data_IF_370009394756
#
_entry.id   IF_370009394756
#
_cell.length_a   1.000
_cell.length_b   1.000
_cell.length_c   1.000
_cell.angle_alpha   90.00
_cell.angle_beta   90.00
_cell.angle_gamma   90.00
#
_symmetry.space_group_name_H-M   'P 1'
#
loop_
_entity.id
_entity.type
_entity.pdbx_description
1 polymer ?
#
# COMPACT_ATOMS: atom_id res chain seq x y z
N UNK A 1 -1.01 26.44 32.48
CA UNK A 1 -0.84 25.29 34.61
C UNK A 1 -2.28 25.61 34.98
N UNK A 2 -2.90 23.98 35.35
CA UNK A 2 -4.01 23.69 35.27
C UNK A 2 -4.05 22.70 36.48
N UNK A 3 -4.44 23.14 37.27
CA UNK A 3 -4.22 21.80 38.59
C UNK A 3 -4.98 20.59 38.31
N UNK A 4 -4.34 18.93 38.87
CA UNK A 4 -4.90 18.08 39.09
C UNK A 4 -4.88 17.97 40.40
N UNK A 5 -6.46 18.04 40.72
CA UNK A 5 -7.09 17.32 41.78
C UNK A 5 -7.66 15.97 41.62
N UNK A 6 -6.99 14.77 42.00
CA UNK A 6 -7.32 13.60 43.13
C UNK A 6 -8.16 12.79 41.90
N UNK A 7 -7.51 11.18 41.47
CA UNK A 7 -7.65 10.13 41.22
C UNK A 7 -9.35 9.80 41.39
N UNK A 8 -8.99 9.62 40.07
CA UNK A 8 -10.05 7.54 39.32
C UNK A 8 -9.19 7.23 38.02
N UNK A 9 -8.19 6.60 37.77
CA UNK A 9 -7.99 6.25 36.34
C UNK A 9 -9.36 6.28 35.36
N UNK A 10 -10.00 6.85 35.27
CA UNK A 10 -10.69 7.11 33.77
C UNK A 10 -9.49 7.37 32.56
N UNK A 11 -9.04 6.48 31.63
CA UNK A 11 -8.18 6.89 30.42
C UNK A 11 -8.67 8.13 29.67
N UNK A 12 -8.05 9.36 30.39
CA UNK A 12 -8.82 10.51 29.32
C UNK A 12 -8.58 10.79 28.32
N UNK A 13 -8.87 10.42 27.46
CA UNK A 13 -8.54 10.65 26.36
C UNK A 13 -8.66 12.34 25.85
N UNK A 14 -7.23 12.87 25.56
CA UNK A 14 -7.26 14.47 25.05
C UNK A 14 -6.80 14.25 23.44
N UNK A 15 -7.53 15.40 23.01
CA UNK A 15 -7.35 15.50 21.51
C UNK A 15 -6.44 17.11 21.01
N UNK A 16 -5.54 17.14 20.66
CA UNK A 16 -4.64 17.72 19.68
C UNK A 16 -4.92 18.06 18.31
N UNK A 17 -5.18 18.84 18.08
CA UNK A 17 -5.30 19.65 16.04
C UNK A 17 -4.53 20.71 15.69
N UNK A 18 -3.43 19.98 15.07
CA UNK A 18 -3.01 21.20 14.46
C UNK A 18 -3.05 21.45 13.01
N UNK A 19 -3.45 22.85 12.96
CA UNK A 19 -3.72 23.34 11.70
C UNK A 19 -2.54 23.73 10.75
N UNK A 20 -2.69 23.12 9.45
CA UNK A 20 -1.59 23.63 8.50
C UNK A 20 -0.20 23.16 9.01
N UNK A 21 -0.13 22.22 9.75
CA UNK A 21 0.94 21.68 10.78
C UNK A 21 1.30 20.10 10.91
N UNK A 22 2.73 19.78 11.03
CA UNK A 22 2.37 18.51 11.07
C UNK A 22 3.49 18.54 11.78
N UNK A 23 3.36 18.15 13.32
CA UNK A 23 4.68 18.62 14.15
C UNK A 23 5.56 16.81 14.01
N UNK A 24 6.98 17.46 14.47
CA UNK A 24 8.06 16.30 13.97
C UNK A 24 8.05 15.21 15.07
N UNK A 25 7.52 15.02 16.09
CA UNK A 25 6.88 13.90 16.62
C UNK A 25 6.21 12.83 16.00
N UNK A 26 5.87 13.31 15.26
CA UNK A 26 4.81 12.82 14.72
C UNK A 26 4.95 11.37 13.71
N UNK A 27 6.29 11.94 13.07
CA UNK A 27 7.01 10.81 12.31
C UNK A 27 7.04 9.19 13.07
N UNK A 28 7.50 9.17 13.97
CA UNK A 28 8.16 8.10 14.58
C UNK A 28 6.82 7.55 15.24
N UNK A 29 6.05 8.36 15.97
CA UNK A 29 4.61 7.53 16.49
C UNK A 29 3.39 7.43 15.35
N UNK A 30 3.33 7.65 13.75
CA UNK A 30 3.10 7.04 12.58
C UNK A 30 3.70 5.61 12.42
N UNK A 31 5.19 5.43 12.56
CA UNK A 31 5.45 4.53 12.16
C UNK A 31 5.00 3.20 13.57
N UNK A 32 4.85 3.64 14.99
CA UNK A 32 4.60 3.03 15.99
C UNK A 32 2.90 2.53 15.80
N UNK A 33 2.28 3.15 15.46
CA UNK A 33 0.63 3.20 15.04
C UNK A 33 0.76 2.19 13.87
N UNK A 34 0.78 2.70 13.17
CA UNK A 34 0.40 2.01 11.87
C UNK A 34 1.10 0.99 11.10
N UNK A 35 2.72 1.21 11.20
CA UNK A 35 3.68 0.36 10.62
C UNK A 35 3.21 -0.08 8.92
N UNK A 36 3.21 1.10 8.32
CA UNK A 36 2.37 0.87 6.75
C UNK A 36 3.09 2.51 6.09
N UNK A 37 3.71 1.89 4.97
CA UNK A 37 3.90 2.80 3.45
C UNK A 37 3.47 4.44 3.38
N UNK A 38 1.75 3.95 3.15
CA UNK A 38 0.50 4.63 3.10
C UNK A 38 0.27 6.14 4.15
N UNK A 39 1.05 5.46 5.48
CA UNK A 39 0.77 6.31 6.53
C UNK A 39 2.20 7.15 7.31
N UNK A 40 3.06 7.19 6.39
CA UNK A 40 4.06 7.51 6.28
C UNK A 40 4.82 8.69 6.04
N UNK A 41 5.41 9.81 6.93
CA UNK A 41 5.86 10.65 6.34
C UNK A 41 6.62 10.90 4.90
N UNK A 42 7.88 9.89 4.60
CA UNK A 42 8.77 9.69 3.48
C UNK A 42 7.69 9.67 2.20
N UNK A 43 6.39 8.95 2.54
CA UNK A 43 5.27 8.72 1.36
C UNK A 43 4.75 9.95 1.21
N UNK A 44 4.41 10.72 2.20
CA UNK A 44 3.59 11.73 2.07
C UNK A 44 4.32 13.10 1.78
N UNK A 45 5.92 13.23 2.07
CA UNK A 45 6.95 14.34 1.06
C UNK A 45 7.17 14.02 -0.58
N UNK A 46 6.73 12.65 -0.81
CA UNK A 46 6.86 12.09 -2.56
C UNK A 46 5.66 12.12 -3.17
N UNK A 47 4.63 11.67 -2.40
CA UNK A 47 3.21 10.97 -3.25
C UNK A 47 2.21 12.38 -2.84
N UNK A 48 2.22 13.60 -2.01
CA UNK A 48 1.29 14.05 -1.24
C UNK A 48 2.40 15.28 -1.56
N UNK A 49 1.19 16.54 -1.85
CA UNK A 49 1.52 17.59 -1.04
C UNK A 49 1.82 18.30 0.10
N UNK A 50 2.82 18.03 1.06
CA UNK A 50 2.51 18.13 2.37
C UNK A 50 2.28 19.97 2.94
N UNK A 51 1.76 20.51 2.08
CA UNK A 51 1.45 22.47 1.97
C UNK A 51 -0.18 21.86 2.56
N UNK A 52 -0.49 22.78 3.27
CA UNK A 52 -1.36 22.87 4.04
C UNK A 52 -2.42 21.40 4.76
N UNK A 53 -1.02 20.78 5.21
CA UNK A 53 -0.94 19.47 5.94
C UNK A 53 -1.29 19.63 7.10
N UNK A 54 -2.82 19.31 7.69
CA UNK A 54 -3.17 19.25 9.26
C UNK A 54 -3.15 17.81 9.90
N UNK A 55 -2.66 18.28 10.76
CA UNK A 55 -2.90 17.00 11.92
C UNK A 55 -3.93 16.38 13.57
N UNK A 56 -4.32 15.38 13.08
CA UNK A 56 -4.90 15.41 14.30
C UNK A 56 -4.89 14.36 15.00
N UNK A 57 -4.50 14.49 16.91
CA UNK A 57 -3.89 13.63 17.45
C UNK A 57 -4.38 13.52 18.64
N UNK A 58 -5.03 12.04 18.82
CA UNK A 58 -5.77 11.31 20.46
C UNK A 58 -4.82 10.81 21.04
N UNK A 59 -4.78 11.45 22.25
CA UNK A 59 -3.80 10.75 23.43
C UNK A 59 -4.53 10.29 24.33
N UNK A 60 -3.97 9.02 24.90
CA UNK A 60 -4.72 8.38 26.24
C UNK A 60 -3.06 8.64 27.20
N UNK A 61 -3.56 9.27 28.30
CA UNK A 61 -2.09 10.14 28.65
C UNK A 61 -1.27 10.76 28.27
N UNK A 62 0.06 10.15 28.08
CA UNK A 62 0.92 10.71 27.41
C UNK A 62 1.28 9.97 25.90
N UNK A 63 0.72 9.21 25.97
CA UNK A 63 0.99 8.10 24.77
C UNK A 63 -0.63 8.76 23.54
N UNK A 64 0.12 9.13 22.13
CA UNK A 64 -0.67 9.34 21.22
C UNK A 64 -1.71 7.59 20.82
N UNK A 65 -2.06 7.49 20.64
CA UNK A 65 -3.41 6.69 20.22
C UNK A 65 -3.83 6.39 18.70
N UNK A 66 -3.96 7.65 18.35
CA UNK A 66 -4.52 7.53 16.86
C UNK A 66 -3.90 8.91 16.36
N UNK A 67 -3.54 9.11 14.87
CA UNK A 67 -3.23 10.14 14.26
C UNK A 67 -3.60 9.80 12.78
N UNK A 68 -4.41 10.95 12.78
CA UNK A 68 -4.93 11.15 11.56
C UNK A 68 -3.97 12.62 10.70
N UNK A 69 -3.54 12.25 9.56
CA UNK A 69 -3.22 13.50 9.08
C UNK A 69 -4.25 14.29 7.72
N UNK A 70 -4.92 15.08 7.63
CA UNK A 70 -5.89 15.37 6.91
C UNK A 70 -5.41 16.86 6.03
N UNK A 71 -6.61 17.16 5.12
CA UNK A 71 -6.70 18.42 4.36
C UNK A 71 -8.06 19.11 4.52
N UNK A 72 -8.40 20.23 4.68
CA UNK A 72 -9.87 20.49 4.25
C UNK A 72 -9.88 21.98 3.22
N UNK A 73 -10.82 20.77 2.26
CA UNK A 73 -10.91 21.81 0.99
C UNK A 73 -12.68 21.91 0.63
N UNK A 74 -13.05 22.99 0.24
CA UNK A 74 -14.51 22.53 -0.12
C UNK A 74 -15.71 21.75 0.82
N UNK A 75 -15.70 22.30 1.85
CA UNK A 75 -16.35 21.54 3.01
C UNK A 75 -16.23 20.15 3.34
N UNK A 76 -15.01 19.47 2.58
CA UNK A 76 -14.63 17.91 3.17
C UNK A 76 -13.13 18.12 3.89
N UNK A 77 -13.60 17.04 4.66
CA UNK A 77 -11.79 16.58 5.25
C UNK A 77 -11.61 15.28 4.30
N UNK A 78 -10.32 15.82 4.05
CA UNK A 78 -9.84 14.11 2.97
C UNK A 78 -8.38 14.08 4.67
N UNK A 79 -8.63 12.37 4.43
CA UNK A 79 -7.94 12.25 5.83
C UNK A 79 -6.91 10.91 4.30
N UNK A 80 -5.46 11.47 4.78
CA UNK A 80 -4.38 11.01 4.21
C UNK A 80 -4.10 9.85 4.54
N UNK A 81 -3.99 9.39 5.56
CA UNK A 81 -3.73 7.91 5.91
C UNK A 81 -4.49 6.92 5.32
N UNK A 82 -3.82 5.87 4.29
CA UNK A 82 -4.22 4.53 4.17
C UNK A 82 -3.45 3.93 4.40
N UNK A 83 -4.57 2.46 4.24
CA UNK A 83 -3.84 1.05 4.69
C UNK A 83 -3.98 1.07 6.12
N UNK A 84 -4.34 1.71 7.22
CA UNK A 84 -4.71 1.47 8.40
C UNK A 84 -5.85 0.53 9.13
N UNK A 85 -6.10 0.25 10.22
CA UNK A 85 -7.05 -0.49 10.82
C UNK A 85 -7.16 1.15 11.67
N UNK A 86 -8.82 1.44 12.22
CA UNK A 86 -9.23 1.88 13.30
C UNK A 86 -10.26 1.52 13.53
N UNK A 87 -10.27 1.72 14.90
CA UNK A 87 -11.68 0.96 15.71
C UNK A 87 -12.85 2.21 15.58
N UNK A 88 -13.95 1.57 15.88
CA UNK A 88 -15.35 2.17 15.68
C UNK A 88 -15.25 3.35 16.58
N UNK A 89 -14.95 3.48 17.83
CA UNK A 89 -14.78 4.40 18.44
C UNK A 89 -14.53 5.15 18.54
N UNK A 90 -13.31 5.58 18.10
CA UNK A 90 -11.87 6.39 17.53
C UNK A 90 -12.57 7.45 16.59
N UNK A 91 -12.84 6.32 15.27
CA UNK A 91 -13.61 6.81 13.85
C UNK A 91 -14.53 7.98 14.47
N UNK A 92 -15.34 7.62 15.35
CA UNK A 92 -16.20 8.36 15.73
C UNK A 92 -16.39 9.64 16.48
N UNK A 93 -15.36 9.36 17.57
CA UNK A 93 -14.63 10.58 18.48
C UNK A 93 -14.40 11.37 17.31
N UNK A 94 -13.02 11.11 16.40
CA UNK A 94 -12.28 11.82 15.23
C UNK A 94 -13.68 12.66 14.76
N UNK A 95 -14.86 11.91 13.70
CA UNK A 95 -15.71 12.48 12.83
C UNK A 95 -17.07 13.79 14.06
N UNK A 96 -17.15 13.54 14.97
CA UNK A 96 -17.46 14.29 16.17
C UNK A 96 -16.90 15.74 16.34
N UNK A 97 -15.50 15.57 16.54
CA UNK A 97 -14.21 16.55 17.08
C UNK A 97 -14.24 17.34 15.57
N UNK A 98 -13.88 16.52 14.58
CA UNK A 98 -13.80 17.37 13.41
C UNK A 98 -15.22 18.37 12.73
N UNK A 99 -16.37 17.35 12.76
CA UNK A 99 -17.60 18.55 12.80
C UNK A 99 -18.08 19.35 13.67
N UNK A 100 -17.53 19.21 14.83
CA UNK A 100 -17.39 20.60 15.61
C UNK A 100 -16.29 21.71 15.44
N UNK A 101 -15.15 21.14 15.40
CA UNK A 101 -13.63 21.96 14.54
C UNK A 101 -14.39 22.83 13.04
N UNK A 102 -15.06 22.32 12.32
CA UNK A 102 -15.11 22.80 10.77
C UNK A 102 -16.39 22.86 10.67
N UNK A 103 -17.30 23.99 10.87
CA UNK A 103 -18.31 24.25 11.00
C UNK A 103 -19.23 24.17 9.73
N UNK A 104 -18.52 24.54 8.71
CA UNK A 104 -18.53 24.16 7.11
C UNK A 104 -18.04 23.09 6.64
N UNK A 105 -17.48 21.80 7.43
CA UNK A 105 -17.36 20.66 7.12
C UNK A 105 -18.74 19.42 6.76
N UNK A 106 -18.93 19.15 5.45
CA UNK A 106 -20.01 18.18 5.59
C UNK A 106 -19.78 16.51 5.36
N UNK A 107 -18.24 16.63 4.75
CA UNK A 107 -18.03 15.18 4.40
C UNK A 107 -16.42 15.00 4.84
N UNK A 108 -16.76 13.75 5.73
CA UNK A 108 -14.63 13.46 5.99
C UNK A 108 -14.92 12.62 5.07
N UNK A 109 -13.52 11.78 4.22
CA UNK A 109 -13.18 10.96 3.33
C UNK A 109 -12.09 10.18 3.96
N UNK A 110 -12.20 8.54 3.88
CA UNK A 110 -10.72 7.72 3.80
C UNK A 110 -11.02 6.94 2.37
N UNK A 111 -9.76 6.87 1.84
CA UNK A 111 -9.71 6.14 0.99
C UNK A 111 -9.31 4.67 1.02
N UNK A 112 -8.46 4.36 1.94
CA UNK A 112 -8.43 2.66 2.39
C UNK A 112 -8.23 2.95 3.79
N UNK A 113 -9.14 2.56 4.51
CA UNK A 113 -8.93 1.94 5.67
C UNK A 113 -9.78 0.28 6.36
N UNK A 114 -9.35 0.24 7.06
CA UNK A 114 -10.35 -1.16 7.90
C UNK A 114 -10.75 -0.74 9.40
N UNK A 115 -11.83 -0.85 9.25
CA UNK A 115 -12.98 -0.61 10.18
C UNK A 115 -14.40 -1.54 10.49
N UNK A 116 -14.77 -1.72 12.07
CA UNK A 116 -16.05 -2.24 11.75
C UNK A 116 -16.69 -0.56 11.79
N UNK A 117 -17.99 -0.86 11.35
CA UNK A 117 -19.26 0.17 11.88
C UNK A 117 -20.66 -0.26 11.61
N UNK A 118 -20.94 -0.92 13.01
CA UNK A 118 -21.93 -1.07 13.50
C UNK A 118 -22.95 -0.68 14.00
N UNK A 119 -22.65 0.49 14.78
CA UNK A 119 -23.56 1.51 15.16
C UNK A 119 -22.34 2.81 15.42
N UNK A 120 -23.00 3.58 14.21
CA UNK A 120 -22.46 5.04 14.15
C UNK A 120 -22.84 5.78 14.09
N UNK A 121 -22.36 7.49 14.68
CA UNK A 121 -23.23 8.48 14.82
C UNK A 121 -23.75 9.55 13.59
N UNK A 122 -23.32 9.38 12.65
CA UNK A 122 -23.45 10.01 11.49
C UNK A 122 -23.78 8.85 10.08
N UNK A 123 -24.39 9.22 9.28
CA UNK A 123 -24.61 8.71 8.29
C UNK A 123 -22.99 7.92 7.33
N UNK A 124 -22.92 7.10 6.90
CA UNK A 124 -22.06 6.20 6.40
C UNK A 124 -22.15 5.87 5.10
N UNK A 125 -20.96 5.60 4.30
CA UNK A 125 -20.78 4.85 3.21
C UNK A 125 -19.70 4.30 3.20
N UNK A 126 -19.95 3.16 3.53
CA UNK A 126 -18.73 1.95 3.05
C UNK A 126 -18.68 1.52 1.46
N UNK A 127 -17.76 1.26 1.20
CA UNK A 127 -17.54 0.38 -0.43
C UNK A 127 -16.02 -0.12 -0.47
N UNK A 128 -15.82 -1.20 -0.82
CA UNK A 128 -14.33 -1.63 -1.42
C UNK A 128 -13.71 -0.54 -2.01
N UNK A 129 -12.20 -0.78 -1.39
CA UNK A 129 -11.41 0.25 -2.09
C UNK A 129 -10.79 -0.40 -2.63
N UNK A 130 -10.10 -1.07 -1.93
CA UNK A 130 -8.16 -2.46 -2.56
C UNK A 130 -8.07 -3.16 -1.52
N UNK A 131 -7.44 -4.05 -2.40
CA UNK A 131 -6.83 -5.79 -1.23
C UNK A 131 -4.97 -5.25 -1.95
N UNK A 132 -5.00 -6.04 -0.73
CA UNK A 132 -3.41 -5.78 -0.53
C UNK A 132 -2.94 -7.63 -0.19
N UNK A 133 -1.84 -8.04 -0.48
CA UNK A 133 -1.22 -9.58 -0.17
C UNK A 133 -0.24 -9.35 0.76
N UNK A 134 -0.69 -9.81 1.88
CA UNK A 134 0.97 -9.36 3.14
C UNK A 134 1.37 -10.82 3.88
N UNK A 135 2.25 -11.03 3.98
CA UNK A 135 2.95 -12.43 4.87
C UNK A 135 3.08 -11.82 6.11
N UNK A 136 3.35 -12.65 6.89
CA UNK A 136 3.61 -12.38 8.32
C UNK A 136 5.23 -13.09 8.54
N UNK A 137 6.03 -12.63 8.33
CA UNK A 137 7.59 -12.98 8.15
C UNK A 137 7.95 -13.89 9.76
N UNK A 138 8.32 -15.03 9.54
CA UNK A 138 8.60 -15.50 10.67
C UNK A 138 10.51 -15.46 11.01
N UNK A 139 10.66 -16.15 12.05
CA UNK A 139 11.94 -15.29 12.25
C UNK A 139 12.96 -16.10 11.28
N UNK A 140 13.16 -16.78 10.70
CA UNK A 140 14.28 -17.03 9.88
C UNK A 140 13.55 -17.26 8.13
N UNK A 141 14.83 -17.04 7.74
CA UNK A 141 14.49 -17.52 6.18
C UNK A 141 14.38 -18.97 5.87
N UNK A 142 14.89 -19.61 7.25
CA UNK A 142 14.38 -21.59 6.89
C UNK A 142 13.33 -21.77 7.42
N UNK A 143 12.60 -20.71 8.23
CA UNK A 143 11.47 -21.59 8.65
C UNK A 143 10.63 -20.63 7.73
N UNK A 144 10.37 -19.86 7.08
CA UNK A 144 10.10 -18.91 5.74
C UNK A 144 9.80 -20.01 4.50
N UNK A 145 11.45 -20.50 4.21
CA UNK A 145 11.23 -21.75 3.60
C UNK A 145 10.47 -23.01 3.77
N UNK A 146 10.50 -23.34 4.76
CA UNK A 146 10.22 -24.85 5.24
C UNK A 146 8.74 -25.06 5.39
N UNK A 147 7.79 -23.20 5.31
CA UNK A 147 6.18 -22.85 5.27
C UNK A 147 5.52 -23.00 4.00
N UNK A 148 6.68 -22.50 3.20
CA UNK A 148 5.80 -22.72 1.60
C UNK A 148 5.39 -24.50 0.78
N UNK A 149 4.39 -24.31 0.11
CA UNK A 149 4.07 -25.50 -0.40
C UNK A 149 5.55 -25.99 -1.31
N UNK A 150 5.53 -27.45 -1.30
CA UNK A 150 6.43 -28.70 -1.77
C UNK A 150 6.27 -28.31 -2.87
N UNK A 151 5.59 -27.54 -3.94
CA UNK A 151 6.11 -27.25 -4.87
C UNK A 151 6.88 -26.09 -5.51
N UNK A 152 6.47 -25.33 -4.56
CA UNK A 152 6.83 -23.86 -5.02
C UNK A 152 8.44 -23.74 -4.27
N UNK A 153 8.93 -24.46 -3.23
CA UNK A 153 9.85 -24.99 -2.32
C UNK A 153 11.05 -25.37 -3.17
N UNK A 154 10.41 -26.20 -3.72
CA UNK A 154 11.41 -27.59 -4.70
C UNK A 154 11.77 -26.10 -6.53
N UNK A 155 10.51 -25.34 -6.76
CA UNK A 155 10.54 -24.82 -7.96
C UNK A 155 11.58 -23.53 -7.80
N UNK A 156 11.58 -23.18 -6.52
CA UNK A 156 12.74 -22.10 -6.06
C UNK A 156 14.40 -22.47 -6.25
N UNK A 157 14.39 -24.17 -5.32
CA UNK A 157 15.49 -24.69 -5.26
C UNK A 157 16.04 -25.23 -6.81
N UNK A 158 15.18 -25.59 -7.39
CA UNK A 158 15.50 -26.11 -8.91
C UNK A 158 16.23 -24.65 -9.90
N UNK A 159 15.47 -23.67 -9.57
CA UNK A 159 15.65 -22.80 -10.33
C UNK A 159 16.92 -21.60 -9.72
N UNK A 160 17.14 -21.69 -8.37
CA UNK A 160 18.91 -21.34 -7.51
C UNK A 160 20.21 -22.20 -8.34
N UNK A 161 19.54 -23.54 -8.25
CA UNK A 161 20.78 -24.47 -8.77
C UNK A 161 20.60 -24.07 -9.78
N UNK A 162 19.78 -24.27 -11.06
CA UNK A 162 20.27 -23.71 -12.61
C UNK A 162 20.81 -23.04 -12.86
N UNK A 163 20.35 -21.52 -12.27
CA UNK A 163 21.17 -20.80 -12.85
C UNK A 163 22.28 -20.60 -12.15
N UNK A 164 22.84 -20.89 -10.87
CA UNK A 164 24.01 -20.73 -10.34
C UNK A 164 25.25 -21.71 -11.12
N UNK A 165 24.45 -23.26 -11.78
CA UNK A 165 25.42 -24.13 -12.25
C UNK A 165 25.54 -23.47 -14.12
N UNK A 166 24.53 -22.54 -14.76
CA UNK A 166 24.86 -21.91 -16.08
C UNK A 166 25.29 -20.91 -15.70
N UNK A 167 25.18 -20.47 -14.88
CA UNK A 167 25.72 -18.85 -14.84
C UNK A 167 26.69 -18.32 -13.54
N UNK A 168 27.94 -19.29 -13.22
CA UNK A 168 28.65 -19.03 -12.12
C UNK A 168 29.21 -17.69 -11.50
N UNK A 169 28.87 -16.81 -12.26
CA UNK A 169 29.16 -15.50 -12.23
C UNK A 169 27.47 -14.42 -11.78
N UNK A 170 26.52 -15.68 -11.13
CA UNK A 170 25.37 -14.61 -11.02
C UNK A 170 25.30 -14.54 -9.48
N UNK A 171 24.87 -13.55 -9.15
CA UNK A 171 25.45 -12.39 -7.77
C UNK A 171 24.31 -12.05 -7.45
N UNK A 172 23.39 -11.82 -6.55
CA UNK A 172 22.41 -10.96 -5.65
C UNK A 172 23.08 -10.09 -4.76
N UNK A 173 22.59 -9.03 -4.92
CA UNK A 173 23.15 -7.96 -3.87
C UNK A 173 22.13 -6.86 -3.75
N UNK A 174 21.73 -6.68 -1.84
CA UNK A 174 20.72 -5.97 -1.84
C UNK A 174 21.39 -4.14 -1.37
N UNK A 175 21.19 -3.59 -1.76
CA UNK A 175 21.83 -1.34 -1.25
C UNK A 175 20.18 -1.00 -0.66
N UNK A 176 20.73 -0.08 0.51
CA UNK A 176 19.43 0.54 1.24
C UNK A 176 19.72 1.93 0.87
N UNK A 177 18.36 3.04 0.91
CA UNK A 177 18.81 4.28 1.22
C UNK A 177 19.28 4.96 0.18
N UNK A 178 20.26 5.29 0.98
CA UNK A 178 21.31 6.42 0.21
C UNK A 178 22.72 5.69 -0.65
N UNK A 179 22.89 4.57 0.07
CA UNK A 179 23.94 3.45 -1.01
C UNK A 179 22.82 2.87 -2.34
N UNK A 180 21.64 3.21 -2.61
CA UNK A 180 21.13 2.78 -4.11
C UNK A 180 21.51 3.56 -5.20
N UNK A 181 22.16 3.15 -5.82
CA UNK A 181 22.47 3.54 -7.26
C UNK A 181 21.18 3.63 -7.91
N UNK A 182 20.99 5.34 -8.44
CA UNK A 182 19.78 5.73 -9.28
C UNK A 182 19.55 4.54 -10.66
N UNK A 183 20.93 4.26 -10.91
CA UNK A 183 20.78 3.26 -12.49
C UNK A 183 20.43 2.53 -12.22
N UNK A 184 20.65 1.49 -11.02
CA UNK A 184 20.12 0.21 -10.53
C UNK A 184 18.60 0.47 -10.57
N UNK A 185 17.71 1.21 -10.15
CA UNK A 185 16.47 1.64 -10.23
C UNK A 185 16.10 1.65 -11.89
N UNK A 186 16.57 2.94 -12.34
CA UNK A 186 16.31 2.80 -13.82
C UNK A 186 16.38 1.61 -14.66
N UNK A 187 17.52 0.88 -14.53
CA UNK A 187 17.28 -0.58 -15.45
C UNK A 187 16.08 -1.35 -15.07
N UNK A 188 15.82 -1.38 -12.86
CA UNK A 188 14.77 -2.29 -12.80
C UNK A 188 13.35 -2.04 -13.59
N UNK A 189 13.00 -0.41 -13.65
CA UNK A 189 11.82 -0.04 -14.25
C UNK A 189 12.21 -0.39 -15.96
N UNK A 190 13.12 -0.08 -16.47
CA UNK A 190 13.21 -0.52 -17.95
C UNK A 190 12.68 -2.05 -18.03
N UNK A 191 12.90 -2.74 -17.23
CA UNK A 191 12.68 -4.21 -17.15
C UNK A 191 11.47 -4.49 -17.05
N UNK A 192 10.76 -3.56 -16.31
CA UNK A 192 9.61 -3.72 -15.67
C UNK A 192 8.63 -3.15 -16.78
N UNK A 193 8.67 -2.26 -17.13
CA UNK A 193 8.68 -1.51 -18.71
C UNK A 193 7.66 -2.33 -19.88
N UNK A 194 9.36 -2.97 -20.03
CA UNK A 194 9.08 -4.28 -21.35
C UNK A 194 7.59 -5.18 -21.06
N UNK A 195 7.77 -5.51 -19.94
CA UNK A 195 6.85 -6.68 -19.08
C UNK A 195 5.54 -6.27 -19.35
N UNK A 196 5.16 -4.89 -19.12
CA UNK A 196 4.21 -4.00 -19.03
C UNK A 196 3.59 -3.95 -20.45
N UNK A 197 4.40 -3.40 -21.28
CA UNK A 197 3.72 -3.20 -22.72
C UNK A 197 3.47 -4.10 -23.82
N UNK A 198 4.58 -5.61 -23.12
CA UNK A 198 3.92 -6.89 -24.07
C UNK A 198 2.40 -7.26 -23.78
N UNK A 199 1.75 -6.82 -22.28
CA UNK A 199 0.56 -6.76 -22.13
C UNK A 199 -0.32 -5.78 -22.21
N UNK A 200 -0.20 -4.99 -23.45
CA UNK A 200 -1.09 -3.91 -23.66
C UNK A 200 -1.59 -2.58 -22.64
N UNK A 201 -0.55 -2.60 -21.60
CA UNK A 201 -0.88 -1.60 -20.66
C UNK A 201 0.49 -0.41 -20.58
N UNK A 202 -0.22 0.84 -21.03
CA UNK A 202 0.32 2.13 -20.80
C UNK A 202 0.42 2.37 -19.71
N UNK A 203 1.21 1.74 -18.88
CA UNK A 203 1.70 2.29 -17.20
C UNK A 203 2.93 3.02 -17.46
N UNK A 204 3.08 4.04 -17.31
CA UNK A 204 4.81 4.88 -17.19
C UNK A 204 4.83 4.61 -15.59
N UNK A 205 6.03 4.18 -15.17
CA UNK A 205 6.43 4.58 -13.17
C UNK A 205 6.80 6.14 -13.51
N UNK A 206 6.43 6.64 -12.49
CA UNK A 206 7.06 8.16 -11.54
C UNK A 206 8.40 7.46 -11.49
N UNK A 207 9.20 7.55 -12.45
CA UNK A 207 10.66 7.27 -11.99
C UNK A 207 11.36 8.50 -10.85
N UNK A 208 10.95 9.72 -11.04
CA UNK A 208 11.29 10.71 -10.03
C UNK A 208 10.97 10.17 -8.45
N UNK A 209 9.64 9.95 -8.50
CA UNK A 209 8.94 9.62 -7.24
C UNK A 209 9.60 8.63 -6.63
N UNK A 210 9.78 7.43 -7.75
CA UNK A 210 10.33 6.24 -7.03
C UNK A 210 11.80 6.26 -6.33
N UNK A 211 12.83 6.89 -7.39
CA UNK A 211 14.26 7.10 -6.84
C UNK A 211 14.01 7.70 -5.80
N UNK A 212 13.11 9.07 -5.08
CA UNK A 212 13.25 10.07 -4.41
C UNK A 212 12.86 8.95 -3.15
N UNK A 213 11.60 8.54 -3.25
CA UNK A 213 11.44 7.58 -1.63
C UNK A 213 12.28 6.03 -1.58
N UNK A 214 13.17 5.88 -2.58
CA UNK A 214 13.59 4.68 -2.65
C UNK A 214 14.84 4.89 -1.94
N UNK A 215 15.86 6.61 -2.06
CA UNK A 215 17.05 7.20 -1.34
C UNK A 215 16.12 7.62 0.34
N UNK A 216 14.79 7.51 0.28
CA UNK A 216 14.21 7.66 2.01
C UNK A 216 13.93 6.30 2.90
N UNK A 217 13.66 5.45 2.16
CA UNK A 217 13.41 3.76 3.41
C UNK A 217 13.18 3.10 1.78
N UNK A 218 13.95 3.04 0.83
CA UNK A 218 14.44 1.54 -0.08
C UNK A 218 15.02 1.00 0.44
N UNK A 219 14.83 -0.69 0.07
CA UNK A 219 15.71 -1.79 0.01
C UNK A 219 15.44 -1.89 -1.93
N UNK A 220 16.46 -2.25 -2.24
CA UNK A 220 16.76 -2.45 -3.78
C UNK A 220 17.03 -3.95 -3.67
N UNK A 221 16.81 -4.95 -4.48
CA UNK A 221 17.73 -6.38 -4.84
C UNK A 221 17.96 -6.12 -6.76
N UNK A 222 19.21 -6.58 -6.73
CA UNK A 222 19.41 -6.83 -7.77
C UNK A 222 20.36 -7.91 -8.08
N UNK A 223 19.71 -8.42 -8.78
CA UNK A 223 20.30 -9.89 -9.86
C UNK A 223 21.13 -9.51 -10.67
N UNK A 224 22.58 -9.94 -10.86
CA UNK A 224 23.46 -9.71 -11.45
C UNK A 224 23.86 -11.53 -12.22
N UNK A 225 24.20 -11.34 -13.80
CA UNK A 225 24.78 -12.41 -14.30
C UNK A 225 26.23 -11.29 -15.57
N UNK A 226 27.05 -12.40 -14.93
CA UNK A 226 28.10 -11.78 -16.05
C UNK A 226 28.31 -10.19 -15.91
N UNK A 227 28.50 -9.35 -14.42
CA UNK A 227 28.12 -7.88 -14.07
C UNK A 227 27.18 -7.57 -14.90
N UNK A 228 26.12 -7.91 -15.59
CA UNK A 228 25.18 -7.55 -16.16
C UNK A 228 23.33 -7.50 -15.26
N UNK A 229 22.95 -6.54 -15.02
CA UNK A 229 21.31 -6.46 -14.27
C UNK A 229 20.98 -7.14 -14.93
N UNK A 230 20.22 -8.66 -14.81
CA UNK A 230 19.28 -9.34 -15.43
C UNK A 230 18.30 -9.21 -14.92
N UNK A 231 17.76 -9.17 -13.45
CA UNK A 231 16.22 -8.55 -12.58
C UNK A 231 16.84 -7.72 -11.25
N UNK A 232 16.05 -7.52 -10.75
CA UNK A 232 15.80 -6.69 -9.58
C UNK A 232 14.20 -6.43 -9.06
N UNK A 233 14.22 -5.82 -7.91
CA UNK A 233 12.61 -5.13 -7.24
C UNK A 233 13.37 -3.68 -6.33
N UNK A 234 12.59 -3.06 -6.58
CA UNK A 234 12.56 -1.82 -5.79
C UNK A 234 11.54 -1.79 -4.60
N UNK A 235 11.65 -1.90 -3.11
CA UNK A 235 11.06 -2.28 -2.21
C UNK A 235 10.91 -1.43 -1.19
N UNK A 236 10.24 -0.37 -0.37
CA UNK A 236 10.10 0.21 0.75
C UNK A 236 10.49 -0.05 2.27
N UNK A 237 10.84 -0.19 3.33
CA UNK A 237 11.25 -0.27 4.57
C UNK A 237 10.57 0.72 5.14
N UNK A 238 9.27 0.32 6.33
CA UNK A 238 8.32 1.73 7.25
C UNK A 238 8.84 0.80 8.49
N UNK A 239 9.59 1.07 9.46
CA UNK A 239 9.33 0.22 10.29
C UNK A 239 9.86 -1.09 10.47
N UNK A 240 9.25 -1.99 10.74
CA UNK A 240 8.89 -3.46 10.67
C UNK A 240 8.45 -4.12 9.32
N UNK A 241 8.00 -2.94 8.29
CA UNK A 241 6.99 -3.24 6.86
C UNK A 241 7.96 -3.46 6.39
N UNK A 242 7.31 -4.34 5.20
CA UNK A 242 8.41 -4.08 4.11
C UNK A 242 7.15 -4.33 2.87
N UNK A 243 7.47 -2.86 1.41
CA UNK A 243 6.50 -3.00 1.15
C UNK A 243 7.10 -3.17 -0.87
N UNK A 244 7.06 -4.19 -1.46
CA UNK A 244 7.30 -4.64 -2.85
C UNK A 244 6.15 -3.38 -3.61
N UNK A 245 6.99 -2.67 -4.71
CA UNK A 245 6.60 -1.76 -5.17
C UNK A 245 7.07 -2.30 -7.05
N UNK A 246 8.24 -2.40 -7.34
CA UNK A 246 8.51 -2.74 -8.55
C UNK A 246 9.48 -3.94 -8.69
N UNK A 247 8.87 -4.71 -9.49
CA UNK A 247 9.66 -6.35 -10.15
C UNK A 247 10.18 -6.01 -11.61
N UNK A 248 11.22 -5.89 -12.01
CA UNK A 248 11.77 -6.20 -13.32
C UNK A 248 12.52 -7.56 -13.83
N UNK A 249 12.32 -8.17 -14.70
CA UNK A 249 13.10 -9.33 -15.05
C UNK A 249 13.98 -9.07 -17.05
N UNK A 250 14.79 -9.53 -16.79
CA UNK A 250 15.05 -9.66 -18.68
C UNK A 250 14.79 -10.95 -18.82
N UNK A 251 14.04 -10.40 -20.27
CA UNK A 251 13.08 -12.12 -20.58
C UNK A 251 14.29 -12.78 -21.57
N UNK A 252 15.51 -12.53 -21.68
CA UNK A 252 16.52 -13.49 -21.85
C UNK A 252 17.26 -14.65 -21.23
N UNK A 253 16.56 -14.27 -19.86
CA UNK A 253 16.42 -15.50 -18.81
C UNK A 253 15.10 -15.67 -18.26
N UNK A 254 14.59 -15.24 -18.81
CA UNK A 254 13.02 -15.90 -18.53
C UNK A 254 13.40 -17.80 -17.97
N UNK A 255 13.86 -18.66 -18.70
CA UNK A 255 14.04 -19.63 -18.18
C UNK A 255 14.44 -20.33 -16.46
N UNK A 256 15.28 -19.29 -16.30
CA UNK A 256 15.45 -19.08 -14.72
C UNK A 256 14.81 -18.91 -13.81
N UNK A 257 13.42 -18.07 -14.41
CA UNK A 257 12.39 -17.24 -13.54
C UNK A 257 12.71 -16.55 -12.48
N UNK A 258 14.12 -15.55 -12.67
CA UNK A 258 14.76 -14.66 -11.97
C UNK A 258 13.68 -13.84 -10.98
N UNK A 259 12.58 -13.59 -11.66
CA UNK A 259 11.37 -12.56 -10.96
C UNK A 259 10.75 -13.04 -9.93
N UNK A 260 10.94 -14.83 -9.76
CA UNK A 260 10.00 -15.40 -8.82
C UNK A 260 11.27 -15.83 -7.59
N UNK A 261 13.05 -15.62 -8.12
CA UNK A 261 13.94 -15.63 -7.30
C UNK A 261 14.30 -14.20 -7.04
N UNK A 262 14.05 -13.25 -7.18
CA UNK A 262 14.06 -11.84 -7.01
C UNK A 262 13.25 -11.72 -5.61
N UNK A 263 12.19 -11.99 -5.70
CA UNK A 263 11.02 -11.64 -4.89
C UNK A 263 11.18 -13.32 -3.57
N UNK A 264 11.60 -14.16 -4.05
CA UNK A 264 11.88 -15.22 -2.73
C UNK A 264 13.37 -14.37 -1.53
N UNK A 265 14.19 -14.47 -2.64
CA UNK A 265 15.56 -13.46 -1.70
C UNK A 265 14.66 -12.45 -1.06
N UNK A 266 14.21 -11.24 -1.59
CA UNK A 266 13.91 -10.00 -1.15
C UNK A 266 13.13 -10.47 0.55
N UNK A 267 12.25 -11.48 0.24
CA UNK A 267 11.70 -11.86 1.61
C UNK A 267 12.68 -12.45 2.29
N UNK A 268 13.19 -12.75 2.34
CA UNK A 268 14.66 -13.63 2.92
C UNK A 268 15.30 -12.54 3.58
N UNK A 269 15.78 -11.58 2.99
CA UNK A 269 16.64 -10.39 3.15
C UNK A 269 15.80 -9.29 4.41
N UNK A 270 13.92 -9.37 3.64
CA UNK A 270 13.31 -8.58 4.87
C UNK A 270 13.41 -9.03 6.37
N UNK A 271 13.63 -10.61 6.10
CA UNK A 271 13.54 -11.70 8.06
C UNK A 271 14.70 -11.37 8.08
N UNK A 272 15.80 -11.62 7.53
CA UNK A 272 17.16 -11.28 8.28
C UNK A 272 17.35 -9.74 8.44
N UNK A 273 16.90 -8.62 8.06
CA UNK A 273 16.58 -7.34 8.58
C UNK A 273 15.56 -7.68 9.51
N UNK A 274 15.00 -8.29 10.68
CA UNK A 274 14.02 -8.48 11.11
C UNK A 274 12.47 -8.09 11.16
N UNK A 275 12.43 -8.02 9.71
CA UNK A 275 11.10 -7.57 9.11
C UNK A 275 10.03 -8.33 10.02
N UNK A 276 8.57 -7.97 10.25
CA UNK A 276 7.42 -8.57 10.57
C UNK A 276 6.72 -8.81 9.54
N UNK A 277 6.51 -8.29 8.59
CA UNK A 277 5.63 -8.17 7.60
C UNK A 277 6.12 -7.84 6.14
N UNK A 278 5.68 -8.71 4.86
CA UNK A 278 6.01 -8.03 3.34
C UNK A 278 4.80 -8.15 2.96
N UNK A 279 4.57 -6.83 2.26
CA UNK A 279 2.95 -6.69 1.64
C UNK A 279 3.80 -6.62 -0.03
N UNK A 280 3.08 -7.91 -0.74
CA UNK A 280 3.18 -7.71 -2.05
C UNK A 280 2.30 -6.97 -2.76
N UNK A 281 1.66 -6.22 -2.61
CA UNK A 281 0.81 -5.16 -3.12
C UNK A 281 -0.71 -5.82 -3.64
N UNK A 282 -1.79 -5.11 -4.19
CA UNK A 282 -2.62 -5.65 -5.14
C UNK A 282 -2.59 -6.62 -5.96
N UNK A 283 -3.77 -6.86 -6.44
CA UNK A 283 -4.11 -7.57 -7.72
C UNK A 283 -4.16 -9.41 -7.23
N UNK A 284 -5.25 -9.97 -7.36
CA UNK A 284 -5.53 -11.65 -7.16
C UNK A 284 -4.23 -12.76 -8.00
N UNK A 285 -3.31 -12.46 -7.73
CA UNK A 285 -2.45 -13.26 -8.96
C UNK A 285 -1.71 -14.27 -7.64
N UNK A 286 -2.00 -15.51 -8.66
CA UNK A 286 -1.85 -16.79 -7.81
C UNK A 286 -0.13 -16.59 -6.90
N UNK A 287 0.66 -16.42 -7.60
CA UNK A 287 2.48 -16.35 -6.83
C UNK A 287 2.23 -15.83 -5.36
N UNK A 288 1.37 -15.11 -5.30
CA UNK A 288 0.96 -14.04 -4.16
C UNK A 288 1.16 -15.00 -2.88
N UNK A 289 -0.23 -15.99 -3.10
CA UNK A 289 -0.52 -17.05 -1.76
C UNK A 289 0.59 -17.93 -2.43
N UNK A 290 1.07 -18.97 -3.28
CA UNK A 290 2.11 -19.32 -3.37
C UNK A 290 3.33 -18.94 -2.33
N UNK A 291 3.76 -17.80 -2.15
CA UNK A 291 4.87 -17.28 -1.33
C UNK A 291 3.67 -16.33 0.16
N UNK A 292 3.03 -17.34 0.22
CA UNK A 292 1.95 -17.37 1.86
C UNK A 292 1.52 -16.00 1.70
N UNK A 293 0.91 -15.18 0.80
CA UNK A 293 0.43 -14.10 1.00
C UNK A 293 -1.14 -14.29 1.42
N UNK A 294 -1.25 -13.11 2.52
CA UNK A 294 -2.45 -13.14 2.69
C UNK A 294 -3.38 -12.03 2.75
N UNK A 295 -4.51 -12.02 1.73
CA UNK A 295 -5.43 -11.12 0.88
C UNK A 295 -6.12 -9.81 2.27
N UNK A 296 -5.59 -9.19 2.42
CA UNK A 296 -6.54 -8.08 3.34
C UNK A 296 -6.76 -7.16 2.45
N UNK A 297 -8.03 -6.76 2.65
CA UNK A 297 -9.39 -5.93 2.14
C UNK A 297 -9.21 -4.71 2.55
N UNK A 298 -9.54 -3.91 2.08
CA UNK A 298 -9.80 -1.92 2.48
C UNK A 298 -10.97 -1.59 2.24
N UNK A 299 -11.46 -0.60 2.78
CA UNK A 299 -12.67 -0.21 2.37
C UNK A 299 -12.82 1.43 2.33
N UNK A 300 -12.94 2.05 1.44
CA UNK A 300 -13.47 3.35 1.46
C UNK A 300 -14.55 3.80 2.15
N UNK A 301 -14.21 4.44 3.05
CA UNK A 301 -15.29 5.51 3.56
C UNK A 301 -15.38 6.91 3.55
N UNK A 302 -16.82 7.18 3.58
CA UNK A 302 -17.34 8.43 3.33
C UNK A 302 -18.55 8.58 4.70
N UNK A 303 -17.61 9.65 5.62
CA UNK A 303 -18.88 9.90 7.01
C UNK A 303 -19.41 11.05 6.54
N UNK A 304 -20.81 11.32 6.54
CA UNK A 304 -21.60 13.04 6.12
C UNK A 304 -22.17 13.78 7.55
N UNK A 305 -21.96 14.67 7.98
CA UNK A 305 -22.38 15.41 8.95
C UNK A 305 -23.72 14.87 8.97
N UNK A 306 -24.78 14.71 8.34
CA UNK A 306 -25.78 14.56 8.59
C UNK A 306 -27.04 13.57 7.27
N UNK A 307 -27.71 13.15 7.26
CA UNK A 307 -28.73 12.67 5.90
C UNK A 307 -28.89 13.75 5.12
N UNK A 308 -29.21 15.25 5.61
CA UNK A 308 -29.32 15.93 4.81
C UNK A 308 -28.47 15.74 3.55
N UNK A 309 -27.13 16.03 4.50
CA UNK A 309 -26.10 16.18 3.42
C UNK A 309 -25.69 15.11 2.98
N UNK A 310 -25.96 14.03 3.35
CA UNK A 310 -25.70 12.39 1.99
C UNK A 310 -26.84 12.97 1.29
N UNK A 311 -28.06 13.27 1.29
CA UNK A 311 -28.84 13.63 -0.19
C UNK A 311 -28.40 14.78 -1.28
N UNK A 312 -27.98 15.82 -0.59
CA UNK A 312 -27.41 16.48 -1.30
C UNK A 312 -26.09 16.40 -2.38
N UNK A 313 -25.08 15.18 -1.73
CA UNK A 313 -24.27 13.98 -1.88
C UNK A 313 -24.75 13.31 -3.12
N UNK A 314 -25.54 13.26 -3.06
CA UNK A 314 -26.11 11.40 -3.99
C UNK A 314 -25.54 11.29 -4.74
N UNK A 315 -25.40 11.87 -5.65
CA UNK A 315 -24.62 11.62 -7.50
C UNK A 315 -23.15 11.19 -7.16
N UNK A 316 -23.21 11.85 -6.01
CA UNK A 316 -21.19 11.48 -5.26
C UNK A 316 -21.23 10.25 -4.94
N UNK A 317 -22.13 10.24 -3.97
CA UNK A 317 -22.33 8.68 -3.22
C UNK A 317 -22.52 7.67 -4.22
N UNK A 318 -23.54 7.60 -4.62
CA UNK A 318 -23.77 6.56 -5.92
C UNK A 318 -22.79 6.46 -6.75
N UNK A 319 -21.88 7.30 -7.59
CA UNK A 319 -20.89 6.99 -7.86
C UNK A 319 -19.68 6.15 -7.06
N UNK A 320 -19.49 6.86 -6.03
CA UNK A 320 -18.45 5.92 -4.80
C UNK A 320 -19.01 4.79 -4.98
N UNK A 321 -20.32 4.27 -4.61
CA UNK A 321 -20.58 2.64 -4.39
C UNK A 321 -20.57 2.17 -5.68
N UNK A 322 -20.88 2.68 -6.95
CA UNK A 322 -20.92 1.96 -8.58
C UNK A 322 -18.81 1.44 -8.82
N UNK A 323 -18.14 2.90 -8.53
CA UNK A 323 -16.81 2.80 -8.40
C UNK A 323 -16.21 1.40 -7.71
N UNK A 324 -16.91 1.35 -6.29
CA UNK A 324 -16.34 -0.07 -5.65
C UNK A 324 -17.25 -1.31 -5.77
N UNK A 325 -18.19 -1.65 -7.02
CA UNK A 325 -18.50 -2.95 -6.80
C UNK A 325 -17.98 -3.17 -8.99
N UNK A 326 -17.47 -1.95 -9.50
CA UNK A 326 -16.65 -2.05 -10.67
C UNK A 326 -15.27 -2.37 -10.29
N UNK A 327 -14.59 -2.44 -9.07
CA UNK A 327 -13.59 -2.93 -8.54
C UNK A 327 -13.47 -4.36 -8.42
N UNK A 328 -14.78 -4.36 -7.49
CA UNK A 328 -14.59 -5.90 -6.82
C UNK A 328 -14.90 -6.92 -8.06
N UNK A 329 -15.75 -6.47 -8.79
CA UNK A 329 -15.96 -7.22 -9.83
C UNK A 329 -14.68 -7.66 -10.74
N UNK A 330 -14.12 -6.31 -10.76
CA UNK A 330 -12.88 -6.65 -11.73
C UNK A 330 -12.02 -7.83 -10.90
N UNK A 331 -11.59 -7.63 -10.12
CA UNK A 331 -10.82 -8.35 -8.87
C UNK A 331 -11.36 -10.31 -8.70
N UNK A 332 -13.09 -10.14 -8.92
CA UNK A 332 -13.83 -11.51 -8.99
C UNK A 332 -13.15 -12.14 -10.59
N UNK A 333 -13.13 -11.31 -11.44
CA UNK A 333 -12.78 -11.35 -12.80
C UNK A 333 -11.66 -12.34 -13.19
N UNK A 334 -10.77 -11.40 -12.28
CA UNK A 334 -9.26 -11.98 -12.47
C UNK A 334 -9.26 -12.74 -11.67
N UNK A 335 -10.00 -13.85 -10.61
CA UNK A 335 -9.61 -14.71 -10.12
C UNK A 335 -10.49 -15.92 -10.68
N UNK A 336 -11.30 -15.47 -11.48
CA UNK A 336 -11.99 -16.83 -12.37
C UNK A 336 -11.91 -16.53 -13.97
N UNK A 337 -10.40 -16.30 -14.37
CA UNK A 337 -9.54 -15.88 -15.71
C UNK A 337 -9.66 -16.90 -16.34
N UNK A 338 -9.34 -18.38 -15.64
CA UNK A 338 -9.45 -19.45 -16.13
C UNK A 338 -10.76 -19.92 -16.71
N UNK A 339 -11.97 -19.20 -16.69
CA UNK A 339 -13.30 -19.45 -17.17
C UNK A 339 -13.81 -18.60 -18.45
N UNK A 340 -14.21 -19.33 -19.53
CA UNK A 340 -14.25 -18.36 -20.92
C UNK A 340 -15.11 -17.20 -20.57
N UNK A 341 -16.12 -17.42 -20.04
CA UNK A 341 -16.94 -16.09 -19.89
C UNK A 341 -16.28 -15.00 -19.21
N UNK A 342 -15.46 -15.47 -17.93
CA UNK A 342 -14.57 -13.91 -17.51
C UNK A 342 -13.50 -13.67 -18.49
N UNK A 343 -13.05 -14.53 -18.62
CA UNK A 343 -11.85 -14.10 -19.94
C UNK A 343 -12.65 -13.27 -21.17
N UNK A 344 -13.55 -13.30 -21.45
CA UNK A 344 -14.53 -12.62 -22.26
C UNK A 344 -14.53 -11.04 -21.74
N UNK A 345 -15.41 -11.34 -21.31
CA UNK A 345 -15.59 -9.81 -19.89
C UNK A 345 -14.51 -9.42 -20.19
N UNK A 346 -13.30 -9.46 -19.21
CA UNK A 346 -11.96 -8.87 -19.12
C UNK A 346 -11.30 -8.40 -20.46
N UNK A 347 -11.50 -9.45 -21.66
CA UNK A 347 -11.03 -8.63 -22.92
C UNK A 347 -12.17 -7.27 -23.62
N UNK A 348 -13.05 -7.74 -23.50
CA UNK A 348 -13.85 -6.48 -24.13
C UNK A 348 -14.00 -5.24 -23.05
N UNK A 349 -13.80 -5.07 -21.87
CA UNK A 349 -13.65 -3.99 -20.75
C UNK A 349 -12.44 -3.73 -20.75
N UNK A 350 -11.08 -3.80 -21.57
CA UNK A 350 -10.10 -3.77 -21.60
C UNK A 350 -10.12 -3.21 -23.29
N UNK A 351 -10.87 -3.87 -24.21
CA UNK A 351 -10.76 -2.82 -25.40
C UNK A 351 -11.47 -1.79 -25.52
N UNK A 352 -12.35 -1.87 -24.13
CA UNK A 352 -13.68 -0.41 -24.35
C UNK A 352 -12.68 0.62 -23.56
N UNK A 353 -11.81 0.05 -22.77
CA UNK A 353 -10.74 1.52 -21.89
C UNK A 353 -9.51 1.69 -22.98
N UNK A 354 -9.05 0.89 -23.71
CA UNK A 354 -8.35 1.58 -24.91
C UNK A 354 -9.15 2.17 -26.26
N UNK A 355 -10.26 2.10 -26.21
CA UNK A 355 -10.95 3.02 -27.48
C UNK A 355 -11.01 4.46 -26.68
N UNK A 356 -11.69 4.20 -25.04
CA UNK A 356 -12.20 5.55 -24.24
C UNK A 356 -10.62 6.45 -24.35
N UNK A 357 -9.91 5.82 -24.46
CA UNK A 357 -8.62 6.37 -24.04
C UNK A 357 -8.02 7.12 -25.38
N UNK A 358 -8.23 6.60 -26.67
CA UNK A 358 -7.64 7.48 -27.83
C UNK A 358 -8.40 8.66 -28.36
N UNK A 359 -9.80 8.76 -27.55
CA UNK A 359 -10.73 9.67 -27.94
C UNK A 359 -10.25 11.02 -26.98
N UNK A 360 -9.35 10.73 -26.11
CA UNK A 360 -9.31 11.81 -25.31
C UNK A 360 -7.81 12.70 -25.33
N UNK A 361 -7.33 11.87 -26.69
CA UNK A 361 -5.82 12.72 -27.22
C UNK A 361 -5.91 12.58 -28.23
N UNK A 362 -7.04 12.54 -28.94
CA UNK A 362 -7.47 13.51 -30.02
C UNK A 362 -8.51 14.95 -29.60
#
# INVERSE_FOLDING_TARGET
MITIDGAIQSDEITIACYINEVPLFLETELVRLYDTLYSSLPFFKVYRSTEQLSSYVAWCGNQPTTILLFKFRNGRIEVLNEMIEIDQAELDRFARYMFAKFSSANIISFKALKTDTHRFSFPIQKCYANDTYVITLPATPKEYTAALGKSTRTGIRYQMNKVVRDHPSFTSRFYVNEEIEEQHIREILKLSGVRISSKAFNFSHDEKRIIRLAKMCGLVNVLFIDGRLCAGSVNYRIGSSYFGAVMGQDFAYEKYGLGKLTIYLTICESIVRQGKRFYLGGGPFDYKSRMLGVQHEMDRLEIYRSYGKLMLNFDRAAKTVIDGYVRQLNVWLHKHEDKLGAKFVLNSYYLWKNLMKKDQQS
#
